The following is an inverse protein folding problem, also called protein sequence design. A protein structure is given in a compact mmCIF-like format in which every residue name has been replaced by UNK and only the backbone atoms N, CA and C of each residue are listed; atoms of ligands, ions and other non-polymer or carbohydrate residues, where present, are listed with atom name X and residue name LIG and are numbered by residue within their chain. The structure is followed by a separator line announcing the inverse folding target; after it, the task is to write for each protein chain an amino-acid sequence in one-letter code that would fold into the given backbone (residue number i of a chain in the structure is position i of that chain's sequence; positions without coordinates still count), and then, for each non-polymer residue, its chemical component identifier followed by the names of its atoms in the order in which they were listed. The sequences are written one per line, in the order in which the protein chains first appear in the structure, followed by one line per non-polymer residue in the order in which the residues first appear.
data_IF_076639263490
#
_entry.id   IF_076639263490
#
_cell.length_a   1.000
_cell.length_b   1.000
_cell.length_c   1.000
_cell.angle_alpha   90.00
_cell.angle_beta   90.00
_cell.angle_gamma   90.00
#
_symmetry.space_group_name_H-M   'P 1'
#
loop_
_entity.id
_entity.type
_entity.pdbx_description
1 polymer ?
#
# COMPACT_ATOMS: atom_id res chain seq x y z
N UNK A 1 36.21 -50.90 14.08
CA UNK A 1 36.45 -49.95 14.99
C UNK A 1 35.47 -48.61 15.35
N UNK A 2 33.99 -49.07 16.50
CA UNK A 2 33.65 -48.17 17.39
C UNK A 2 32.40 -47.10 16.58
N UNK A 3 31.53 -47.99 16.28
CA UNK A 3 29.98 -47.32 16.19
C UNK A 3 29.56 -47.28 17.94
N UNK A 4 30.04 -45.87 18.56
CA UNK A 4 29.61 -45.68 19.48
C UNK A 4 28.04 -45.34 19.31
N UNK A 5 27.72 -46.22 19.95
CA UNK A 5 25.88 -46.31 20.21
C UNK A 5 25.55 -45.21 20.97
N UNK A 6 25.23 -44.07 20.75
CA UNK A 6 24.81 -42.84 21.14
C UNK A 6 24.31 -43.42 22.72
N UNK A 7 24.37 -42.86 23.48
CA UNK A 7 23.51 -42.93 24.70
C UNK A 7 21.92 -42.32 24.06
N UNK A 8 20.36 -42.93 24.67
CA UNK A 8 19.56 -42.90 24.56
C UNK A 8 19.10 -40.86 25.04
N UNK A 9 19.78 -40.82 25.42
CA UNK A 9 19.95 -39.53 26.61
C UNK A 9 20.28 -38.54 25.39
N UNK A 10 21.65 -38.59 25.08
CA UNK A 10 22.54 -38.02 23.74
C UNK A 10 21.83 -37.62 22.56
N UNK A 11 21.47 -38.77 21.97
CA UNK A 11 20.18 -38.64 21.17
C UNK A 11 18.41 -38.04 21.14
N UNK A 12 18.16 -37.84 22.50
CA UNK A 12 17.05 -36.94 22.86
C UNK A 12 18.06 -35.49 22.85
N UNK A 13 19.06 -35.13 23.49
CA UNK A 13 19.45 -33.86 23.68
C UNK A 13 19.58 -33.13 22.07
N UNK A 14 19.91 -33.76 21.67
CA UNK A 14 20.25 -33.81 20.03
C UNK A 14 18.88 -33.08 19.26
N UNK A 15 17.92 -34.07 20.06
CA UNK A 15 16.35 -33.89 19.04
C UNK A 15 15.65 -32.55 20.26
N UNK A 16 16.18 -32.03 21.30
CA UNK A 16 15.79 -31.02 22.02
C UNK A 16 16.03 -30.05 21.19
N UNK A 17 17.58 -29.55 21.47
CA UNK A 17 18.18 -28.71 20.72
C UNK A 17 17.82 -28.04 19.49
N UNK A 18 17.51 -29.52 18.16
CA UNK A 18 16.98 -29.10 16.91
C UNK A 18 15.82 -28.68 17.04
N UNK A 19 14.98 -29.03 18.30
CA UNK A 19 13.19 -28.37 18.11
C UNK A 19 13.13 -26.93 18.99
N UNK A 20 14.28 -26.88 19.79
CA UNK A 20 14.29 -25.32 19.94
C UNK A 20 14.69 -24.09 18.97
N UNK A 21 15.61 -24.99 18.27
CA UNK A 21 16.03 -23.96 17.05
C UNK A 21 15.47 -23.90 15.84
N UNK A 22 14.44 -24.80 15.65
CA UNK A 22 13.30 -25.01 14.92
C UNK A 22 11.89 -24.17 15.18
N UNK A 23 11.74 -24.10 16.36
CA UNK A 23 10.47 -23.04 16.62
C UNK A 23 11.12 -21.60 17.11
N UNK A 24 12.31 -20.98 17.11
CA UNK A 24 13.01 -20.11 17.36
C UNK A 24 12.60 -19.22 16.19
N UNK A 25 13.17 -20.19 14.41
CA UNK A 25 12.94 -19.80 13.56
C UNK A 25 11.64 -20.05 12.85
N UNK A 26 11.02 -20.65 13.54
CA UNK A 26 9.26 -20.88 12.83
C UNK A 26 8.48 -18.61 13.89
N UNK A 27 8.99 -18.95 14.88
CA UNK A 27 8.80 -17.47 15.91
C UNK A 27 9.43 -16.36 14.94
N UNK A 28 10.59 -16.36 14.74
CA UNK A 28 10.87 -15.35 14.17
C UNK A 28 10.16 -15.29 12.76
N UNK A 29 10.63 -16.16 11.61
CA UNK A 29 9.71 -16.13 10.47
C UNK A 29 8.74 -15.46 10.70
N UNK A 30 7.81 -15.73 11.88
CA UNK A 30 6.08 -15.36 11.98
C UNK A 30 6.10 -13.32 12.49
N UNK A 31 7.22 -13.38 13.09
CA UNK A 31 7.85 -12.36 13.31
C UNK A 31 7.78 -10.94 12.16
N UNK A 32 8.68 -11.67 11.37
CA UNK A 32 8.93 -11.02 10.51
C UNK A 32 7.77 -11.05 9.55
N UNK A 33 7.12 -12.21 8.88
CA UNK A 33 5.79 -11.98 7.98
C UNK A 33 4.95 -11.20 8.51
N UNK A 34 4.69 -10.42 9.95
CA UNK A 34 3.92 -10.08 10.47
C UNK A 34 4.15 -8.58 10.46
N UNK A 35 5.86 -8.40 10.61
CA UNK A 35 6.23 -6.93 9.92
C UNK A 35 6.18 -6.27 8.89
N UNK A 36 6.34 -7.57 7.33
CA UNK A 36 6.04 -7.22 6.33
C UNK A 36 4.43 -6.71 6.03
N UNK A 37 4.30 -7.41 6.54
CA UNK A 37 2.31 -7.32 6.28
C UNK A 37 2.03 -5.42 6.73
N UNK A 38 2.74 -5.45 7.70
CA UNK A 38 2.50 -4.28 8.46
C UNK A 38 3.26 -3.05 7.67
N UNK A 39 3.99 -3.23 7.24
CA UNK A 39 4.94 -2.72 6.30
C UNK A 39 4.16 -2.09 5.02
N UNK A 40 3.68 -3.26 4.10
CA UNK A 40 2.88 -3.67 2.92
C UNK A 40 1.72 -2.44 3.06
N UNK A 41 0.86 -2.63 4.59
CA UNK A 41 -0.27 -1.83 4.70
C UNK A 41 0.04 -0.76 4.56
N UNK A 42 1.19 0.42 5.35
CA UNK A 42 1.45 1.62 5.33
C UNK A 42 1.63 1.80 4.37
N UNK A 43 2.43 1.20 3.74
CA UNK A 43 2.81 1.76 2.16
C UNK A 43 1.84 1.97 0.95
N UNK A 44 0.78 0.89 1.50
CA UNK A 44 -0.67 1.09 0.56
C UNK A 44 -1.57 1.99 0.82
N UNK A 45 -1.85 2.18 2.21
CA UNK A 45 -2.14 3.61 2.66
C UNK A 45 -1.48 4.59 2.71
N UNK A 46 -0.67 5.20 2.86
CA UNK A 46 0.19 6.00 2.18
C UNK A 46 -0.26 6.64 0.69
N UNK A 47 0.12 5.74 -0.25
CA UNK A 47 -0.16 6.06 -1.46
C UNK A 47 -1.64 6.25 -1.75
N UNK A 48 -2.56 5.40 -1.33
CA UNK A 48 -4.18 5.83 -1.57
C UNK A 48 -4.43 7.01 -1.13
N UNK A 49 -3.43 7.61 0.09
CA UNK A 49 -3.75 8.94 0.26
C UNK A 49 -3.16 10.02 -0.69
N UNK A 50 -1.96 9.68 -1.23
CA UNK A 50 -1.36 10.31 -2.52
C UNK A 50 -2.01 10.85 -3.40
N UNK A 51 -2.90 9.49 -3.67
CA UNK A 51 -4.03 9.57 -4.88
C UNK A 51 -4.94 10.47 -4.75
N UNK A 52 -5.41 10.42 -3.49
CA UNK A 52 -6.78 11.12 -3.44
C UNK A 52 -6.80 12.32 -3.44
N UNK A 53 -5.42 13.16 -2.78
CA UNK A 53 -5.08 14.14 -2.70
C UNK A 53 -4.77 15.04 -4.54
N UNK A 54 -3.52 14.19 -4.93
CA UNK A 54 -3.70 14.25 -6.85
C UNK A 54 -5.13 13.99 -7.44
N UNK A 55 -6.24 13.56 -6.83
CA UNK A 55 -7.60 13.72 -7.74
C UNK A 55 -8.28 14.83 -6.74
N UNK A 56 -7.89 14.97 -5.86
CA UNK A 56 -8.69 16.34 -5.37
C UNK A 56 -8.17 17.69 -5.67
N UNK A 57 -6.45 17.58 -5.81
CA UNK A 57 -6.10 18.65 -6.93
C UNK A 57 -6.68 19.16 -8.13
N UNK A 58 -6.61 17.69 -8.86
CA UNK A 58 -7.30 18.11 -10.38
C UNK A 58 -8.91 18.35 -10.32
N UNK A 59 -9.85 17.48 -9.11
CA UNK A 59 -11.23 17.98 -9.20
C UNK A 59 -11.28 19.59 -9.21
N UNK A 60 -10.41 20.41 -8.22
CA UNK A 60 -10.06 21.89 -7.78
C UNK A 60 -9.93 22.51 -9.19
N UNK A 61 -8.80 22.07 -10.15
CA UNK A 61 -8.41 22.77 -11.30
C UNK A 61 -9.59 22.75 -11.92
N UNK A 62 -9.84 21.65 -12.47
CA UNK A 62 -11.40 21.74 -12.91
C UNK A 62 -12.32 22.47 -12.71
N UNK A 63 -12.80 22.51 -11.57
CA UNK A 63 -13.53 23.87 -11.12
C UNK A 63 -13.55 24.76 -11.59
N UNK A 64 -12.03 25.32 -11.34
CA UNK A 64 -11.41 26.70 -11.23
C UNK A 64 -11.60 27.10 -12.81
N UNK A 65 -10.97 26.25 -13.65
CA UNK A 65 -10.72 26.44 -15.03
C UNK A 65 -12.82 26.30 -15.74
N UNK A 66 -13.83 25.73 -15.37
CA UNK A 66 -15.04 25.75 -14.99
C UNK A 66 -15.75 26.98 -14.76
N UNK A 67 -15.23 27.80 -13.47
CA UNK A 67 -15.38 28.78 -12.73
C UNK A 67 -15.60 30.19 -14.24
N UNK A 68 -13.81 30.09 -14.53
CA UNK A 68 -13.40 30.68 -15.27
C UNK A 68 -14.22 30.71 -16.63
N UNK A 69 -14.24 29.99 -17.24
CA UNK A 69 -15.04 30.04 -18.28
C UNK A 69 -16.45 30.34 -18.24
N UNK A 70 -17.30 30.18 -16.74
CA UNK A 70 -18.70 30.63 -16.40
C UNK A 70 -18.35 31.88 -17.03
N UNK A 71 -17.65 33.06 -16.16
CA UNK A 71 -17.26 34.17 -16.17
C UNK A 71 -17.12 34.87 -17.18
N UNK A 72 -17.23 34.12 -18.89
CA UNK A 72 -17.21 34.78 -20.37
C UNK A 72 -18.46 34.42 -20.37
N UNK A 73 -19.35 34.03 -19.95
CA UNK A 73 -20.91 33.51 -20.53
C UNK A 73 -21.58 34.71 -20.91
N UNK A 74 -21.09 35.73 -20.77
CA UNK A 74 -22.51 37.43 -21.04
C UNK A 74 -20.90 38.20 -21.96
N UNK A 75 -19.57 37.81 -22.12
CA UNK A 75 -18.80 38.53 -23.01
C UNK A 75 -19.46 38.44 -24.47
N UNK A 76 -19.93 38.44 -24.98
CA UNK A 76 -20.87 38.14 -26.38
C UNK A 76 -20.05 37.67 -27.34
N UNK A 77 -19.10 36.62 -27.03
CA UNK A 77 -18.33 35.71 -27.66
C UNK A 77 -19.28 34.30 -28.36
N UNK A 78 -20.02 34.15 -29.62
CA UNK A 78 -20.66 33.17 -30.18
C UNK A 78 -19.53 31.54 -29.31
N UNK A 79 -18.53 31.57 -29.71
CA UNK A 79 -17.82 30.21 -30.00
C UNK A 79 -18.01 29.92 -28.34
N UNK A 80 -17.55 30.63 -27.46
CA UNK A 80 -17.69 30.58 -25.94
C UNK A 80 -18.70 30.38 -25.17
N UNK A 81 -20.01 31.08 -25.65
CA UNK A 81 -21.30 30.61 -25.39
C UNK A 81 -21.86 29.41 -26.28
N UNK A 82 -21.55 28.86 -27.39
CA UNK A 82 -22.09 27.89 -27.38
C UNK A 82 -21.06 26.45 -26.48
N UNK A 83 -19.86 26.78 -26.57
CA UNK A 83 -18.96 25.38 -25.69
C UNK A 83 -19.88 25.27 -24.18
N UNK A 84 -20.12 26.54 -23.87
CA UNK A 84 -20.88 26.81 -22.09
C UNK A 84 -21.73 25.93 -21.90
N UNK A 85 -22.91 26.22 -23.10
CA UNK A 85 -23.96 25.60 -23.34
C UNK A 85 -23.91 24.05 -23.61
N UNK A 86 -22.87 23.76 -24.53
CA UNK A 86 -22.68 22.27 -24.65
C UNK A 86 -22.18 21.50 -23.51
N UNK A 87 -21.03 22.22 -22.53
CA UNK A 87 -20.37 21.76 -21.72
C UNK A 87 -20.98 21.47 -19.73
N UNK A 88 -21.63 22.43 -19.72
CA UNK A 88 -22.63 22.40 -18.59
C UNK A 88 -23.96 22.42 -18.20
N UNK A 89 -24.46 20.71 -19.62
CA UNK A 89 -25.45 20.39 -19.53
C UNK A 89 -25.90 18.95 -18.22
#
# INVERSE_FOLDING_TARGET
SSSEEESPEAKRQKFLERNRMAASKCREKKRLQTLKTIEDADVITARNQALHETLDELQEEVRTLKNLILCHRDCGCDVIQKFVQSSFK
#
